data_IF_555849823508
#
_entry.id   IF_555849823508
#
_cell.length_a   1.000
_cell.length_b   1.000
_cell.length_c   1.000
_cell.angle_alpha   90.00
_cell.angle_beta   90.00
_cell.angle_gamma   90.00
#
_symmetry.space_group_name_H-M   'P 1'
#
loop_
_entity.id
_entity.type
_entity.pdbx_description
1 polymer ?
#
# COMPACT_ATOMS: atom_id res chain seq x y z
N UNK A 1 -11.57 -19.91 -24.35
CA UNK A 1 -12.92 -18.87 -23.62
C UNK A 1 -12.64 -19.09 -21.94
N UNK A 2 -13.26 -19.43 -21.63
CA UNK A 2 -13.20 -19.27 -20.35
C UNK A 2 -12.06 -19.21 -19.56
N UNK A 3 -11.32 -19.33 -19.89
CA UNK A 3 -9.83 -19.42 -18.88
C UNK A 3 -8.91 -18.17 -19.11
N UNK A 4 -9.33 -17.36 -20.40
CA UNK A 4 -9.23 -16.23 -20.96
C UNK A 4 -9.92 -14.92 -20.44
N UNK A 5 -10.92 -15.30 -20.13
CA UNK A 5 -12.01 -14.29 -19.29
C UNK A 5 -11.48 -14.34 -17.92
N UNK A 6 -11.49 -15.45 -16.68
CA UNK A 6 -10.89 -15.37 -15.76
C UNK A 6 -9.26 -14.18 -15.40
N UNK A 7 -8.66 -14.84 -16.12
CA UNK A 7 -7.18 -13.83 -16.51
C UNK A 7 -7.59 -12.54 -16.74
N UNK A 8 -8.32 -11.92 -17.10
CA UNK A 8 -8.62 -10.68 -18.28
C UNK A 8 -9.26 -9.83 -16.16
N UNK A 9 -10.40 -10.46 -15.68
CA UNK A 9 -10.63 -10.32 -14.50
C UNK A 9 -10.03 -10.15 -13.40
N UNK A 10 -9.12 -11.20 -13.23
CA UNK A 10 -7.83 -10.99 -12.44
C UNK A 10 -7.04 -9.87 -12.66
N UNK A 11 -6.26 -9.65 -14.08
CA UNK A 11 -5.80 -8.61 -13.64
C UNK A 11 -6.16 -7.11 -13.97
N UNK A 12 -7.74 -7.03 -14.54
CA UNK A 12 -8.37 -5.57 -14.18
C UNK A 12 -8.92 -5.43 -12.72
N UNK A 13 -9.10 -6.33 -11.58
CA UNK A 13 -8.99 -6.15 -10.17
C UNK A 13 -7.63 -5.94 -9.42
N UNK A 14 -6.52 -6.77 -9.90
CA UNK A 14 -5.31 -6.32 -9.26
C UNK A 14 -4.73 -4.78 -9.93
N UNK A 15 -5.47 -4.21 -11.08
CA UNK A 15 -5.22 -3.00 -11.39
C UNK A 15 -5.95 -2.14 -10.44
N UNK A 16 -7.10 -2.54 -10.85
CA UNK A 16 -8.43 -1.49 -9.58
C UNK A 16 -8.03 -1.25 -8.47
N UNK A 17 -7.32 -2.38 -7.58
CA UNK A 17 -6.62 -2.06 -6.18
C UNK A 17 -5.42 -1.49 -6.28
N UNK A 18 -4.39 -1.22 -6.98
CA UNK A 18 -3.08 -0.89 -7.02
C UNK A 18 -3.46 0.90 -7.19
N UNK A 19 -4.18 1.09 -8.24
CA UNK A 19 -4.85 2.46 -8.40
C UNK A 19 -5.80 3.04 -7.32
N UNK A 20 -5.70 2.27 -6.29
CA UNK A 20 -7.23 2.93 -5.58
C UNK A 20 -5.98 2.91 -4.16
N UNK A 21 -5.23 1.85 -3.87
CA UNK A 21 -3.88 1.77 -2.55
C UNK A 21 -3.00 3.36 -3.07
N UNK A 22 -2.68 3.65 -4.45
CA UNK A 22 -1.77 5.00 -4.88
C UNK A 22 -2.43 6.21 -4.21
N UNK A 23 -3.73 6.13 -4.71
CA UNK A 23 -4.63 7.82 -4.69
C UNK A 23 -4.87 7.49 -2.75
N UNK A 24 -5.08 6.49 -2.19
CA UNK A 24 -5.42 6.67 -0.98
C UNK A 24 -3.92 6.90 0.08
N UNK A 25 -2.90 5.93 -0.32
CA UNK A 25 -1.54 6.52 0.04
C UNK A 25 -0.91 7.67 0.01
N UNK A 26 -0.81 8.14 -1.15
CA UNK A 26 -0.45 10.19 -1.64
C UNK A 26 -1.48 10.95 -0.55
N UNK A 27 -2.92 10.74 -0.83
CA UNK A 27 -3.74 11.57 0.02
C UNK A 27 -3.13 11.33 1.57
N UNK A 28 -2.90 10.35 2.22
CA UNK A 28 -2.93 9.89 3.93
C UNK A 28 -1.42 10.38 3.75
N UNK A 29 -0.11 10.43 3.02
CA UNK A 29 0.89 10.55 2.95
C UNK A 29 1.25 11.93 3.59
N UNK A 30 0.32 12.72 2.62
CA UNK A 30 0.68 14.43 2.74
C UNK A 30 -0.29 14.81 3.97
N UNK A 31 -1.65 14.45 4.03
CA UNK A 31 -2.46 14.88 5.48
C UNK A 31 -1.96 14.45 6.64
N UNK A 32 -0.96 13.44 7.18
CA UNK A 32 0.04 13.20 8.32
C UNK A 32 1.31 14.44 8.49
N UNK A 33 1.96 14.29 7.15
CA UNK A 33 2.95 15.58 7.01
C UNK A 33 2.58 16.70 7.25
N UNK A 34 1.42 17.22 6.82
CA UNK A 34 0.69 18.58 7.18
C UNK A 34 0.55 18.89 8.36
N UNK A 35 -0.06 17.58 9.14
CA UNK A 35 -0.78 18.02 10.76
C UNK A 35 0.80 18.12 11.11
N UNK A 36 1.36 17.23 11.21
CA UNK A 36 2.70 16.56 12.19
C UNK A 36 3.49 18.36 11.91
N UNK A 37 4.10 18.79 11.11
CA UNK A 37 4.74 19.89 10.67
C UNK A 37 3.83 21.25 11.35
N UNK A 38 1.69 21.38 11.52
CA UNK A 38 1.32 22.24 11.68
C UNK A 38 1.52 21.98 13.58
N UNK A 39 1.62 20.90 14.41
CA UNK A 39 1.63 20.41 15.82
C UNK A 39 3.10 21.14 16.16
N UNK A 40 4.27 21.30 15.38
CA UNK A 40 5.14 21.44 15.98
C UNK A 40 5.23 23.00 15.36
N UNK A 41 5.02 23.94 14.73
CA UNK A 41 4.82 25.34 14.65
C UNK A 41 3.87 25.63 15.49
N UNK A 42 2.87 25.01 15.87
CA UNK A 42 1.94 25.61 16.99
C UNK A 42 2.71 25.80 18.43
N UNK A 43 3.63 24.50 18.34
CA UNK A 43 4.39 24.59 19.51
C UNK A 43 5.38 25.61 19.86
N UNK A 44 5.49 25.55 19.18
CA UNK A 44 7.49 26.62 18.68
C UNK A 44 6.65 27.88 18.72
N UNK A 45 5.35 28.37 17.90
CA UNK A 45 5.07 30.02 18.28
C UNK A 45 4.20 30.23 19.90
N UNK A 46 3.83 28.78 20.79
CA UNK A 46 3.22 28.87 21.73
C UNK A 46 4.36 29.29 23.02
N UNK A 47 5.72 28.54 22.74
CA UNK A 47 6.83 28.45 23.77
C UNK A 47 7.72 30.01 23.33
N UNK A 48 7.90 30.49 22.03
CA UNK A 48 8.43 31.67 22.10
C UNK A 48 7.29 33.23 22.18
N UNK A 49 6.06 32.96 22.38
CA UNK A 49 5.12 33.53 22.79
C UNK A 49 5.15 33.89 24.46
N UNK A 50 5.44 32.94 24.61
CA UNK A 50 5.51 32.63 26.19
C UNK A 50 7.03 32.79 26.45
N UNK A 51 8.07 33.03 26.45
CA UNK A 51 9.40 33.23 26.38
C UNK A 51 8.84 34.95 26.22
N UNK A 52 8.93 35.43 25.04
CA UNK A 52 8.45 36.98 25.27
C UNK A 52 8.11 37.62 26.24
N UNK A 53 6.95 36.89 26.63
CA UNK A 53 5.96 37.51 27.91
C UNK A 53 6.83 37.38 29.29
N UNK A 54 7.77 36.44 29.53
CA UNK A 54 8.33 36.20 30.84
C UNK A 54 9.44 37.37 30.25
N UNK A 55 9.82 37.55 29.44
CA UNK A 55 11.14 38.52 28.86
C UNK A 55 10.48 40.03 29.58
N UNK A 56 9.18 40.07 29.31
CA UNK A 56 8.55 41.49 29.82
C UNK A 56 8.03 41.59 30.91
N UNK A 57 8.21 40.54 31.43
CA UNK A 57 7.56 40.02 33.19
C UNK A 57 8.76 41.02 33.69
N UNK A 58 10.37 40.11 33.44
CA UNK A 58 11.31 40.58 34.16
C UNK A 58 11.79 41.64 33.95
N UNK A 59 11.53 42.69 32.83
CA UNK A 59 11.49 43.78 32.72
C UNK A 59 10.68 45.12 33.20
N UNK A 60 9.64 44.29 33.86
CA UNK A 60 8.82 45.26 34.95
C UNK A 60 8.83 44.81 36.03
N UNK A 61 9.62 43.83 36.64
CA UNK A 61 9.42 43.54 37.74
C UNK A 61 10.66 43.89 38.36
N UNK A 62 12.00 44.01 37.99
CA UNK A 62 13.30 44.78 38.60
C UNK A 62 13.38 45.69 38.06
N UNK A 63 13.75 46.85 39.14
CA UNK A 63 13.80 48.29 39.30
C UNK A 63 15.14 48.62 38.05
N UNK A 64 14.98 48.31 36.69
CA UNK A 64 15.40 49.22 35.96
C UNK A 64 16.88 48.59 35.51
N UNK A 65 17.09 47.73 35.58
CA UNK A 65 18.57 46.84 34.99
C UNK A 65 18.31 45.66 34.52
N UNK A 66 17.31 45.48 33.40
CA UNK A 66 17.28 44.12 32.69
C UNK A 66 17.24 44.87 30.66
N UNK A 67 17.97 44.90 30.43
CA UNK A 67 17.99 44.89 28.84
C UNK A 67 16.83 45.05 28.36
N UNK A 68 16.04 45.78 27.55
CA UNK A 68 15.05 45.63 26.62
C UNK A 68 15.06 44.07 25.72
N UNK A 69 13.92 43.90 26.07
CA UNK A 69 14.11 42.45 25.16
C UNK A 69 14.42 42.86 23.52
N UNK A 70 15.41 42.50 22.83
CA UNK A 70 15.42 42.63 21.51
C UNK A 70 14.26 42.04 20.96
N UNK A 71 13.22 42.77 20.81
CA UNK A 71 11.87 42.66 20.02
C UNK A 71 12.14 43.00 18.29
N UNK A 72 13.25 41.91 17.89
CA UNK A 72 13.42 41.63 16.61
C UNK A 72 12.38 41.64 15.51
N UNK A 73 11.50 43.30 14.92
CA UNK A 73 10.72 43.08 13.78
C UNK A 73 10.78 41.95 12.45
N UNK A 74 12.17 41.48 12.24
CA UNK A 74 12.62 41.34 10.97
C UNK A 74 12.38 39.58 11.47
N UNK A 75 12.81 38.84 12.70
CA UNK A 75 12.20 37.37 12.95
C UNK A 75 10.67 37.40 13.44
N UNK A 76 9.92 38.22 13.59
CA UNK A 76 8.39 38.42 13.61
C UNK A 76 7.71 38.47 12.12
N UNK A 77 8.58 38.54 11.06
CA UNK A 77 7.73 38.95 9.80
C UNK A 77 8.70 37.58 9.33
N UNK A 78 9.45 36.95 9.25
CA UNK A 78 9.50 35.14 9.14
C UNK A 78 8.90 34.56 9.63
N UNK A 79 8.70 34.49 10.98
CA UNK A 79 7.86 33.48 11.41
C UNK A 79 6.24 33.59 11.17
N UNK A 80 5.80 35.20 10.31
CA UNK A 80 4.67 35.44 10.16
C UNK A 80 4.40 34.31 9.17
N UNK A 81 5.42 34.04 7.88
CA UNK A 81 5.43 33.90 6.68
C UNK A 81 5.86 32.66 6.83
N UNK A 82 6.14 32.02 7.45
CA UNK A 82 6.86 30.26 7.89
C UNK A 82 5.35 29.73 8.62
N UNK A 83 4.68 30.68 9.48
CA UNK A 83 3.47 30.03 9.96
C UNK A 83 2.43 30.21 8.69
N UNK A 84 2.27 31.40 7.76
CA UNK A 84 0.89 31.02 7.09
C UNK A 84 1.78 30.22 5.98
N UNK A 85 2.95 30.07 5.60
CA UNK A 85 2.77 28.94 4.39
C UNK A 85 2.78 27.59 5.25
N UNK A 86 3.06 27.23 6.32
CA UNK A 86 3.02 25.95 7.36
C UNK A 86 1.16 26.00 6.69
N UNK A 87 0.65 26.53 7.40
CA UNK A 87 -0.64 26.07 8.16
C UNK A 87 -1.83 26.81 6.83
N UNK A 88 -1.59 27.38 6.00
CA UNK A 88 -2.23 27.42 4.48
C UNK A 88 -2.01 25.95 3.91
N UNK A 89 -0.90 25.08 3.63
CA UNK A 89 -1.20 23.78 3.69
C UNK A 89 -2.26 23.20 4.56
N UNK A 90 -3.01 23.53 5.50
CA UNK A 90 -3.96 22.20 6.36
C UNK A 90 -4.94 23.11 6.15
N UNK A 91 -6.36 22.26 6.35
CA UNK A 91 -7.61 22.40 5.81
C UNK A 91 -8.22 23.50 6.71
N UNK A 92 -7.53 24.06 8.00
CA UNK A 92 -8.20 24.08 9.39
C UNK A 92 -7.96 26.23 8.62
N UNK A 93 -7.70 26.37 8.09
CA UNK A 93 -7.57 28.04 7.53
C UNK A 93 -8.69 29.21 8.34
N UNK A 94 -9.76 29.23 8.74
CA UNK A 94 -10.64 29.85 9.48
C UNK A 94 -9.81 29.72 11.07
N UNK A 95 -9.06 28.87 11.28
CA UNK A 95 -7.95 28.51 12.51
C UNK A 95 -7.01 29.48 13.06
N UNK A 96 -6.17 29.17 11.81
CA UNK A 96 -5.11 29.60 11.06
C UNK A 96 -4.94 31.15 10.98
N UNK A 97 -6.31 31.99 10.32
CA UNK A 97 -6.29 33.39 10.43
C UNK A 97 -6.41 34.31 11.51
N UNK A 98 -6.92 33.35 12.58
CA UNK A 98 -7.51 34.02 13.64
C UNK A 98 -6.14 33.72 14.51
N UNK A 99 -5.27 33.22 14.59
CA UNK A 99 -4.32 33.02 15.38
C UNK A 99 -2.93 33.97 14.68
N UNK A 100 -3.02 34.18 13.36
CA UNK A 100 -2.41 35.13 12.92
C UNK A 100 -2.86 36.45 12.96
N UNK A 101 -3.79 36.75 13.09
CA UNK A 101 -4.42 38.00 13.85
C UNK A 101 -4.47 38.26 15.09
N UNK A 102 -4.87 36.94 16.17
CA UNK A 102 -4.05 37.63 17.37
C UNK A 102 -2.40 37.65 17.61
N UNK A 103 -1.95 36.95 17.10
CA UNK A 103 -0.04 36.95 16.99
C UNK A 103 0.28 38.50 16.81
N UNK A 104 -0.15 38.80 15.17
CA UNK A 104 -0.08 40.20 15.14
C UNK A 104 -0.23 41.33 16.42
N UNK A 105 -1.57 41.25 17.12
CA UNK A 105 -1.83 42.02 17.45
C UNK A 105 -1.26 42.24 18.97
N UNK A 106 -0.85 40.61 19.59
CA UNK A 106 0.46 40.47 20.58
C UNK A 106 1.64 41.43 20.35
N UNK A 107 2.32 41.30 19.00
CA UNK A 107 3.38 41.94 18.89
C UNK A 107 3.44 43.38 18.51
N UNK A 108 2.35 43.69 18.12
CA UNK A 108 2.12 44.92 17.85
C UNK A 108 2.49 46.15 18.88
N UNK A 109 1.24 45.14 20.20
CA UNK A 109 1.30 45.88 21.80
C UNK A 109 2.46 45.39 22.25
N UNK A 110 3.47 44.87 21.95
CA UNK A 110 4.82 44.94 22.52
C UNK A 110 5.61 45.55 22.18
N UNK A 111 5.59 45.54 20.78
CA UNK A 111 6.64 46.88 20.43
C UNK A 111 6.75 48.25 21.00
N UNK A 112 4.83 48.44 21.24
CA UNK A 112 4.91 49.54 22.29
C UNK A 112 5.64 49.76 23.54
N UNK A 113 6.25 48.54 24.15
CA UNK A 113 6.69 48.77 25.25
C UNK A 113 8.08 49.63 25.55
N UNK A 114 8.77 49.82 24.27
CA UNK A 114 10.18 50.49 24.79
C UNK A 114 9.72 52.09 24.70
N UNK A 115 8.50 52.92 23.81
CA UNK A 115 7.67 54.06 24.35
C UNK A 115 7.24 53.81 25.39
N UNK A 116 6.54 53.02 25.99
CA UNK A 116 6.10 52.85 27.33
C UNK A 116 6.64 52.55 28.46
N UNK A 117 8.11 52.14 28.65
CA UNK A 117 9.23 52.19 29.87
C UNK A 117 9.62 53.74 29.42
N UNK A 118 9.77 54.68 28.59
CA UNK A 118 10.44 55.94 28.31
C UNK A 118 9.31 56.54 29.01
N UNK A 119 8.18 56.78 29.12
CA UNK A 119 7.27 57.79 29.36
C UNK A 119 6.83 57.90 30.75
N UNK A 120 7.29 59.09 31.45
CA UNK A 120 7.41 59.15 32.78
C UNK A 120 5.63 59.53 33.72
N UNK A 121 5.02 59.37 32.19
CA UNK A 121 3.57 59.68 32.32
C UNK A 121 2.62 57.95 32.56
N UNK A 122 2.72 57.22 31.93
CA UNK A 122 2.54 55.94 31.81
C UNK A 122 3.19 54.55 33.12
N UNK A 123 2.48 53.93 33.74
CA UNK A 123 2.27 52.76 34.46
C UNK A 123 3.20 51.57 33.57
N UNK A 124 3.90 51.50 33.29
CA UNK A 124 4.74 50.24 32.90
C UNK A 124 3.59 48.68 33.09
N UNK A 125 3.58 48.99 34.56
CA UNK A 125 3.05 47.41 35.18
C UNK A 125 1.61 47.26 34.54
N UNK A 126 0.27 48.73 35.21
CA UNK A 126 -0.66 49.01 34.85
C UNK A 126 -1.09 48.75 33.31
N UNK A 127 -0.14 49.13 32.41
CA UNK A 127 -0.18 48.79 30.98
C UNK A 127 0.05 47.29 30.15
N UNK A 128 0.93 46.93 30.78
CA UNK A 128 1.24 45.38 30.88
C UNK A 128 -0.43 44.53 31.16
N UNK A 129 -1.01 44.78 32.70
CA UNK A 129 -2.05 43.83 32.95
C UNK A 129 -3.10 44.26 31.96
N UNK A 130 -3.34 45.83 31.70
CA UNK A 130 -4.62 46.09 30.89
C UNK A 130 -4.50 46.03 29.27
N UNK A 131 -3.57 46.30 28.44
CA UNK A 131 -3.70 46.16 27.63
C UNK A 131 -2.26 45.02 26.76
N UNK A 132 -1.35 44.57 27.26
CA UNK A 132 -0.85 43.02 26.51
C UNK A 132 -0.85 41.81 27.04
N UNK A 133 -1.52 41.65 28.49
CA UNK A 133 -1.78 40.33 29.11
C UNK A 133 -2.93 39.98 28.58
N UNK A 134 -4.48 40.58 27.99
CA UNK A 134 -5.63 40.10 27.56
C UNK A 134 -5.21 39.76 26.15
N UNK A 135 -4.11 40.44 25.57
CA UNK A 135 -4.09 40.28 23.70
C UNK A 135 -2.73 38.88 23.85
N UNK A 136 -2.13 38.53 25.25
CA UNK A 136 -1.26 37.56 25.03
C UNK A 136 -2.39 35.89 25.08
N UNK A 137 -3.50 36.38 26.35
CA UNK A 137 -4.04 35.08 26.22
C UNK A 137 -4.86 34.97 25.15
N UNK A 138 -5.58 35.99 24.76
CA UNK A 138 -6.08 35.46 23.49
C UNK A 138 -5.09 34.73 22.31
N UNK A 139 -4.19 35.39 22.18
CA UNK A 139 -3.19 34.53 20.95
C UNK A 139 -2.87 32.94 21.75
N UNK A 140 -2.67 32.17 22.86
CA UNK A 140 -2.81 31.69 23.78
C UNK A 140 -3.89 30.55 23.35
N UNK A 141 -5.33 31.20 23.50
CA UNK A 141 -6.47 30.49 23.22
C UNK A 141 -6.45 30.13 22.15
N UNK A 142 -6.37 30.76 21.19
CA UNK A 142 -6.49 30.68 19.40
C UNK A 142 -5.63 29.45 18.99
N UNK A 143 -4.07 29.52 19.44
CA UNK A 143 -3.22 28.30 19.76
C UNK A 143 -3.93 26.95 19.33
N UNK A 144 -4.53 27.34 20.83
CA UNK A 144 -5.05 26.01 21.62
C UNK A 144 -5.67 25.23 20.79
N UNK A 145 -6.83 26.06 20.54
CA UNK A 145 -8.10 25.65 19.68
C UNK A 145 -7.34 25.62 17.95
N UNK A 146 -6.60 25.81 17.95
CA UNK A 146 -5.61 25.34 16.15
C UNK A 146 -4.97 24.20 17.06
N UNK A 147 -4.02 23.78 18.17
CA UNK A 147 -3.60 22.64 18.08
C UNK A 147 -4.76 21.46 18.48
N UNK A 148 -5.97 21.86 19.40
CA UNK A 148 -7.21 20.83 19.53
C UNK A 148 -7.98 20.71 18.21
N UNK A 149 -8.25 21.02 17.08
CA UNK A 149 -8.50 21.05 16.08
C UNK A 149 -7.59 20.06 14.93
N UNK A 150 -6.09 20.44 14.90
CA UNK A 150 -4.98 19.51 14.37
C UNK A 150 -5.45 18.13 15.24
N UNK A 151 -5.11 18.14 16.35
CA UNK A 151 -5.01 17.01 17.30
C UNK A 151 -6.89 15.91 16.81
N UNK A 152 -7.76 16.44 16.78
CA UNK A 152 -8.79 15.96 16.50
C UNK A 152 -9.24 15.32 14.63
N UNK A 153 -8.29 16.72 14.25
CA UNK A 153 -8.37 16.39 12.81
C UNK A 153 -7.41 14.87 12.35
N UNK A 154 -5.72 14.95 13.27
CA UNK A 154 -5.17 13.86 13.00
C UNK A 154 -5.74 12.29 13.34
N UNK A 155 -6.86 12.28 15.00
CA UNK A 155 -7.81 11.51 15.35
C UNK A 155 -8.30 10.80 14.45
N UNK A 156 -9.55 12.09 13.73
CA UNK A 156 -10.47 11.35 12.74
C UNK A 156 -10.04 10.63 11.82
N UNK A 157 -8.75 11.39 10.48
CA UNK A 157 -7.58 10.51 10.20
C UNK A 157 -7.10 9.21 10.32
N UNK A 158 -7.01 9.12 11.56
CA UNK A 158 -6.70 7.92 11.72
C UNK A 158 -8.21 6.79 12.29
N UNK A 159 -8.75 7.43 12.74
CA UNK A 159 -10.07 6.27 12.37
C UNK A 159 -10.37 5.94 11.21
N UNK A 160 -10.50 6.91 9.83
CA UNK A 160 -10.85 6.73 9.03
C UNK A 160 -9.55 5.74 8.21
N UNK A 161 -8.47 5.68 8.42
CA UNK A 161 -7.24 5.38 8.06
C UNK A 161 -7.84 3.37 8.43
N UNK A 162 -8.63 3.17 9.37
CA UNK A 162 -8.89 1.51 9.70
C UNK A 162 -9.89 1.06 8.82
N UNK A 163 -10.83 2.28 8.70
CA UNK A 163 -12.10 1.64 7.72
C UNK A 163 -11.80 1.81 5.98
N UNK A 164 -10.70 2.81 5.50
CA UNK A 164 -10.40 2.82 3.89
C UNK A 164 -9.58 1.89 3.54
N UNK A 165 -8.45 1.30 4.78
CA UNK A 165 -7.72 0.06 4.45
C UNK A 165 -8.35 -1.19 4.20
N UNK A 166 -9.06 -1.32 5.19
CA UNK A 166 -9.93 -2.68 4.89
C UNK A 166 -10.67 -2.42 3.50
N UNK A 167 -11.26 -1.23 3.44
CA UNK A 167 -12.17 -1.38 1.45
C UNK A 167 -11.18 -1.44 0.75
N UNK A 168 -10.22 -1.02 1.04
CA UNK A 168 -9.37 -0.97 -0.30
C UNK A 168 -8.37 -2.08 -0.96
N UNK A 169 -8.30 -2.90 0.52
CA UNK A 169 -7.09 -4.13 0.14
C UNK A 169 -7.90 -5.69 0.37
N UNK A 170 -9.15 -5.75 1.13
CA UNK A 170 -10.16 -6.63 0.62
C UNK A 170 -10.14 -7.39 -0.17
N UNK A 171 -10.65 -6.62 -1.08
CA UNK A 171 -10.80 -7.13 -2.77
C UNK A 171 -9.76 -7.04 -3.46
N UNK A 172 -8.60 -6.82 -2.86
CA UNK A 172 -7.02 -7.29 -3.52
C UNK A 172 -6.66 -8.77 -2.95
N UNK A 173 -6.76 -8.74 -1.85
CA UNK A 173 -6.78 -9.97 -1.30
C UNK A 173 -7.66 -11.04 -1.49
N UNK A 174 -8.59 -11.26 -1.40
CA UNK A 174 -9.99 -11.97 -2.01
C UNK A 174 -9.44 -12.21 -3.99
N UNK A 175 -9.03 -11.32 -4.70
CA UNK A 175 -8.79 -12.01 -5.86
C UNK A 175 -7.68 -12.28 -5.87
N UNK A 176 -6.76 -12.52 -5.12
CA UNK A 176 -5.08 -13.35 -4.90
C UNK A 176 -5.64 -14.59 -4.52
N UNK A 177 -6.40 -14.66 -3.36
CA UNK A 177 -6.54 -15.95 -3.18
C UNK A 177 -7.58 -16.86 -4.02
N UNK A 178 -8.72 -16.51 -4.68
CA UNK A 178 -9.54 -17.04 -5.75
C UNK A 178 -8.58 -16.93 -6.34
N UNK A 179 -7.83 -16.56 -6.98
CA UNK A 179 -6.87 -17.35 -8.44
C UNK A 179 -5.88 -17.50 -8.18
N UNK A 180 -5.56 -17.71 -6.74
CA UNK A 180 -4.16 -18.66 -6.48
C UNK A 180 -5.46 -20.87 -6.38
N UNK A 181 -6.43 -20.47 -5.44
CA UNK A 181 -6.99 -21.42 -5.85
C UNK A 181 -7.87 -22.21 -6.85
N UNK A 182 -8.00 -20.97 -7.99
CA UNK A 182 -8.35 -21.65 -9.53
C UNK A 182 -6.94 -22.12 -9.89
N UNK A 183 -5.63 -21.45 -9.80
CA UNK A 183 -4.21 -22.12 -10.36
C UNK A 183 -4.28 -23.27 -9.97
N UNK A 184 -4.45 -24.23 -8.27
CA UNK A 184 -4.65 -25.09 -7.97
C UNK A 184 -5.57 -26.22 -8.66
N UNK A 185 -6.94 -25.40 -8.86
CA UNK A 185 -8.07 -26.16 -9.31
C UNK A 185 -7.50 -27.14 -10.78
N UNK A 186 -7.03 -26.06 -11.64
CA UNK A 186 -6.66 -26.04 -12.67
C UNK A 186 -5.28 -26.72 -12.92
N UNK A 187 -4.67 -26.65 -12.21
CA UNK A 187 -3.33 -27.72 -11.85
C UNK A 187 -3.89 -29.32 -11.90
N UNK A 188 -4.55 -29.69 -10.58
CA UNK A 188 -5.12 -30.69 -10.33
C UNK A 188 -5.98 -31.33 -10.87
N UNK A 189 -7.21 -30.65 -12.30
CA UNK A 189 -7.67 -31.03 -13.35
C UNK A 189 -6.49 -31.33 -14.45
N UNK A 190 -5.90 -30.57 -14.78
CA UNK A 190 -4.83 -30.82 -15.85
C UNK A 190 -3.54 -32.90 -15.37
N UNK A 191 -3.66 -32.34 -13.86
CA UNK A 191 -2.86 -33.59 -13.51
C UNK A 191 -3.48 -35.24 -13.59
N UNK A 192 -4.79 -34.95 -13.12
CA UNK A 192 -5.68 -35.50 -13.53
C UNK A 192 -6.26 -36.74 -14.60
N UNK A 193 -6.59 -35.62 -15.66
CA UNK A 193 -7.46 -36.32 -16.09
C UNK A 193 -6.70 -35.95 -17.51
N UNK A 194 -5.04 -35.91 -18.04
CA UNK A 194 -4.33 -35.38 -18.99
C UNK A 194 -3.15 -36.20 -18.64
N UNK A 195 -1.98 -35.75 -17.66
CA UNK A 195 -0.97 -36.25 -17.33
C UNK A 195 -1.27 -37.80 -16.75
N UNK A 196 -1.52 -37.97 -16.31
CA UNK A 196 -2.04 -39.19 -15.19
C UNK A 196 -2.14 -40.45 -16.03
N UNK A 197 -3.22 -40.39 -17.10
CA UNK A 197 -3.66 -41.03 -18.51
C UNK A 197 -2.45 -41.29 -19.19
N UNK A 198 -1.67 -40.20 -19.87
CA UNK A 198 -0.52 -40.02 -20.69
C UNK A 198 0.60 -41.21 -20.04
N UNK A 199 0.69 -40.78 -18.74
CA UNK A 199 1.79 -41.64 -18.02
C UNK A 199 1.85 -43.24 -18.04
N UNK A 200 0.01 -43.24 -17.73
CA UNK A 200 -0.30 -44.91 -17.93
C UNK A 200 -0.28 -45.34 -19.42
N UNK A 201 -0.88 -44.46 -20.19
CA UNK A 201 -0.28 -45.22 -21.62
C UNK A 201 1.01 -45.69 -22.15
N UNK A 202 2.08 -44.40 -21.76
CA UNK A 202 3.06 -44.59 -21.65
C UNK A 202 3.96 -45.71 -21.13
N UNK A 203 3.47 -46.09 -20.17
CA UNK A 203 4.15 -47.67 -19.41
C UNK A 203 3.42 -48.60 -20.36
N UNK A 204 2.30 -48.91 -20.66
CA UNK A 204 1.43 -49.54 -21.10
C UNK A 204 2.57 -49.99 -22.44
N UNK A 205 2.77 -48.76 -23.13
CA UNK A 205 3.35 -49.17 -24.09
C UNK A 205 5.32 -49.78 -24.33
N UNK A 206 5.48 -49.33 -22.95
CA UNK A 206 6.86 -49.62 -22.92
C UNK A 206 7.01 -50.98 -22.70
N UNK A 207 5.51 -51.66 -21.69
CA UNK A 207 5.33 -52.93 -21.37
C UNK A 207 5.35 -53.79 -22.90
N UNK A 208 4.54 -53.15 -23.30
CA UNK A 208 4.28 -54.03 -25.07
C UNK A 208 6.08 -54.17 -25.52
N UNK A 209 6.66 -53.09 -25.55
CA UNK A 209 8.02 -52.96 -26.20
C UNK A 209 8.70 -54.37 -25.50
N UNK A 210 8.84 -54.22 -24.47
CA UNK A 210 10.04 -54.80 -23.63
C UNK A 210 9.65 -56.28 -23.09
N UNK A 211 8.57 -56.51 -22.84
CA UNK A 211 8.05 -57.70 -22.49
C UNK A 211 7.01 -58.66 -23.48
N UNK A 212 6.88 -58.06 -24.60
CA UNK A 212 6.01 -58.83 -25.84
C UNK A 212 4.87 -59.00 -25.85
N UNK A 213 4.10 -57.98 -24.68
CA UNK A 213 3.11 -58.23 -24.08
C UNK A 213 1.69 -57.71 -24.42
N UNK A 214 0.54 -58.26 -24.69
CA UNK A 214 -0.62 -57.31 -25.25
C UNK A 214 -1.09 -56.11 -24.95
N UNK A 215 -0.57 -54.76 -25.69
CA UNK A 215 -1.12 -53.76 -24.93
C UNK A 215 -2.70 -53.71 -24.67
N UNK A 216 -3.05 -53.43 -23.43
CA UNK A 216 -4.61 -53.30 -22.92
C UNK A 216 -4.57 -52.36 -21.68
N UNK A 217 -4.90 -50.75 -22.08
CA UNK A 217 -4.89 -49.94 -21.69
C UNK A 217 -6.61 -49.56 -21.97
N UNK A 218 -7.69 -49.49 -21.40
CA UNK A 218 -8.71 -49.32 -21.68
C UNK A 218 -8.77 -47.60 -21.09
N UNK A 219 -9.26 -46.23 -21.25
CA UNK A 219 -8.88 -45.53 -21.28
C UNK A 219 -10.74 -44.72 -21.47
N UNK A 220 -11.07 -44.36 -20.18
CA UNK A 220 -12.74 -43.87 -19.67
C UNK A 220 -12.80 -42.39 -19.60
N UNK A 221 -11.53 -41.88 -20.69
CA UNK A 221 -11.64 -40.15 -20.91
C UNK A 221 -12.15 -39.52 -21.72
N UNK A 222 -11.61 -38.21 -22.15
CA UNK A 222 -12.20 -37.22 -23.26
C UNK A 222 -11.26 -37.81 -24.66
N UNK A 223 -12.54 -37.87 -25.83
CA UNK A 223 -12.65 -38.44 -26.76
C UNK A 223 -11.08 -38.24 -27.17
N UNK A 224 -10.41 -37.62 -27.84
CA UNK A 224 -9.00 -37.11 -28.62
C UNK A 224 -7.85 -37.77 -27.52
N UNK A 225 -7.90 -38.48 -26.49
CA UNK A 225 -7.48 -39.15 -25.69
C UNK A 225 -8.04 -40.48 -25.52
N UNK A 226 -8.90 -40.64 -25.59
CA UNK A 226 -9.36 -42.04 -26.34
C UNK A 226 -8.76 -42.80 -27.74
N UNK A 227 -9.31 -41.29 -28.78
CA UNK A 227 -8.79 -41.61 -30.50
C UNK A 227 -7.42 -42.02 -30.33
N UNK A 228 -6.91 -41.57 -29.17
CA UNK A 228 -4.92 -41.88 -29.78
C UNK A 228 -4.79 -43.41 -29.31
N UNK A 229 -5.51 -43.43 -27.84
CA UNK A 229 -5.63 -44.60 -27.03
C UNK A 229 -5.87 -45.89 -28.30
N UNK A 230 -6.40 -45.52 -28.68
CA UNK A 230 -7.69 -46.42 -30.31
C UNK A 230 -6.61 -46.95 -30.83
N UNK A 231 -5.91 -45.49 -31.48
CA UNK A 231 -4.95 -45.89 -32.65
C UNK A 231 -3.38 -46.52 -32.20
N UNK A 232 -3.42 -46.25 -30.94
CA UNK A 232 -1.99 -47.02 -30.50
C UNK A 232 -2.06 -49.12 -30.32
N UNK A 233 -3.16 -49.13 -29.72
CA UNK A 233 -3.57 -50.35 -29.61
C UNK A 233 -3.71 -51.05 -31.00
N UNK A 234 -4.85 -50.10 -32.04
CA UNK A 234 -4.33 -50.80 -33.02
C UNK A 234 -3.50 -51.13 -33.44
N UNK A 235 -2.80 -50.28 -34.01
CA UNK A 235 -1.02 -50.27 -34.43
C UNK A 235 -0.22 -51.35 -33.66
N UNK A 236 -0.70 -51.98 -32.10
CA UNK A 236 0.08 -52.74 -31.40
C UNK A 236 -0.44 -54.49 -32.18
N UNK A 237 -1.83 -54.30 -32.18
CA UNK A 237 -2.55 -55.10 -32.57
C UNK A 237 -1.87 -56.07 -34.13
N UNK A 238 -1.68 -54.74 -34.99
CA UNK A 238 -1.63 -55.48 -36.42
C UNK A 238 -0.07 -55.62 -36.32
N UNK A 239 1.20 -54.92 -35.23
CA UNK A 239 2.82 -55.02 -35.40
C UNK A 239 2.53 -56.83 -34.28
N UNK A 240 1.60 -56.99 -33.66
CA UNK A 240 1.48 -58.04 -32.98
C UNK A 240 1.39 -59.25 -34.52
N UNK A 241 0.27 -58.94 -35.12
CA UNK A 241 -0.15 -59.82 -35.80
C UNK A 241 1.04 -59.76 -37.67
N UNK A 242 1.61 -59.43 -37.60
CA UNK A 242 2.70 -59.01 -38.38
C UNK A 242 3.74 -60.27 -38.28
N UNK A 243 3.89 -59.46 -37.13
CA UNK A 243 5.20 -60.95 -36.33
C UNK A 243 4.91 -62.17 -36.49
N UNK A 244 3.28 -62.46 -35.70
CA UNK A 244 2.87 -64.34 -35.91
C UNK A 244 3.15 -64.16 -37.45
N UNK A 245 2.75 -63.61 -38.44
CA UNK A 245 2.62 -63.93 -40.00
C UNK A 245 3.99 -64.05 -40.50
N UNK A 246 5.50 -63.41 -40.05
CA UNK A 246 6.61 -63.41 -40.35
C UNK A 246 7.18 -64.64 -39.88
N UNK A 247 6.66 -64.75 -38.38
CA UNK A 247 7.44 -65.96 -37.35
C UNK A 247 6.66 -67.86 -38.49
N UNK A 248 5.43 -67.83 -39.02
CA UNK A 248 4.79 -68.81 -39.57
C UNK A 248 5.51 -68.57 -40.86
N UNK A 249 5.25 -67.76 -42.09
CA UNK A 249 6.54 -67.98 -43.09
C UNK A 249 7.80 -68.59 -43.04
N UNK A 250 8.63 -67.72 -41.76
CA UNK A 250 9.82 -68.47 -41.63
C UNK A 250 10.16 -70.21 -40.92
N UNK A 251 8.68 -70.47 -40.53
CA UNK A 251 8.43 -71.70 -40.15
C UNK A 251 8.66 -72.72 -41.31
N UNK A 252 7.63 -72.45 -41.89
CA UNK A 252 7.20 -73.27 -43.50
C UNK A 252 8.23 -73.00 -44.68
N UNK A 253 9.07 -71.57 -44.75
CA UNK A 253 10.69 -71.66 -45.59
C UNK A 253 10.91 -72.67 -45.17
N UNK A 254 11.39 -72.74 -43.74
CA UNK A 254 12.89 -73.68 -42.89
C UNK A 254 11.76 -75.39 -43.17
N UNK A 255 10.83 -75.39 -43.66
CA UNK A 255 9.91 -76.74 -43.66
C UNK A 255 10.41 -77.33 -45.05
N UNK A 256 9.80 -76.22 -46.38
CA UNK A 256 10.58 -76.51 -47.68
C UNK A 256 11.63 -76.94 -48.13
N UNK A 257 13.27 -76.60 -47.27
CA UNK A 257 14.53 -76.67 -47.50
C UNK A 257 14.98 -77.40 -46.22
N UNK A 258 14.74 -78.35 -46.11
CA UNK A 258 15.68 -79.29 -45.24
C UNK A 258 17.32 -79.81 -45.57
N UNK A 259 17.16 -79.72 -46.28
CA UNK A 259 18.94 -79.70 -47.20
C UNK A 259 19.68 -78.85 -47.17
N UNK A 260 19.97 -78.02 -46.19
CA UNK A 260 21.64 -77.84 -45.93
C UNK A 260 22.16 -77.97 -43.95
N UNK A 261 22.01 -79.13 -43.68
CA UNK A 261 22.74 -79.48 -42.62
C UNK A 261 23.39 -80.88 -43.35
N UNK A 262 24.73 -80.49 -43.68
CA UNK A 262 25.73 -81.05 -44.06
C UNK A 262 27.16 -80.50 -44.73
N UNK A 263 27.76 -79.96 -44.12
CA UNK A 263 28.83 -79.70 -44.05
C UNK A 263 29.50 -78.62 -42.76
#
# INVERSE_FOLDING_TARGET
>A
MALSAIAVILLISSILSVMEYVRMSTYVSDLIAGNIKSINVAQNLSDLSNTYNLDILAVIGEDGASALPDLKQEEFMAHCDSLKSILSANSLLPLTDSVMYSYSAYMLTSLELEDVILSDFIDTRTWYFDRLQPKYQRLKSDIDKLSDGIYNDLKANSMTFDRGFYRSIIPGMVAVLVGLLLILMLLFFMLAYYVNPIYRMLRSLDDYRTCNRKYSYDFDGDDQLSELNDGISELAAENQQLRRRISALKHELNKQNPGDLIQ
#
